data_IF_206579261296
#
_entry.id   IF_206579261296
#
_cell.length_a   1.000
_cell.length_b   1.000
_cell.length_c   1.000
_cell.angle_alpha   90.00
_cell.angle_beta   90.00
_cell.angle_gamma   90.00
#
_symmetry.space_group_name_H-M   'P 1'
#
loop_
_entity.id
_entity.type
_entity.pdbx_description
1 polymer ?
#
# COMPACT_ATOMS: atom_id res chain seq x y z
N UNK A 1 -17.78 -2.82 14.94
CA UNK A 1 -16.83 -2.41 13.76
C UNK A 1 -15.91 -3.49 13.79
N UNK A 2 -16.22 -3.88 12.20
CA UNK A 2 -15.64 -5.21 11.90
C UNK A 2 -14.33 -4.45 10.68
N UNK A 3 -13.64 -3.77 11.35
CA UNK A 3 -12.12 -3.56 10.28
C UNK A 3 -11.23 -4.69 9.75
N UNK A 4 -11.87 -5.13 8.40
CA UNK A 4 -10.96 -5.48 7.96
C UNK A 4 -9.57 -5.53 7.94
N UNK A 5 -8.72 -6.42 8.61
CA UNK A 5 -7.24 -6.13 9.03
C UNK A 5 -6.45 -6.72 7.32
N UNK A 6 -5.92 -6.14 6.38
CA UNK A 6 -4.78 -6.49 5.38
C UNK A 6 -3.42 -6.33 5.67
N UNK A 7 -3.14 -7.53 5.24
CA UNK A 7 -1.58 -7.65 5.31
C UNK A 7 -0.96 -7.39 4.13
N UNK A 8 0.17 -6.85 3.85
CA UNK A 8 1.25 -6.35 2.69
C UNK A 8 2.53 -6.67 2.65
N UNK A 9 3.16 -6.96 2.16
CA UNK A 9 4.83 -7.47 1.66
C UNK A 9 4.84 -6.63 0.85
N UNK A 10 5.75 -5.30 1.35
CA UNK A 10 6.34 -4.48 0.26
C UNK A 10 7.36 -4.85 0.09
N UNK A 11 8.40 -4.23 -1.39
CA UNK A 11 9.23 -4.95 -2.23
C UNK A 11 10.54 -5.33 -1.39
N UNK A 12 10.75 -4.18 -0.26
CA UNK A 12 11.75 -4.65 0.49
C UNK A 12 11.55 -5.69 1.69
N UNK A 13 10.96 -6.02 1.33
CA UNK A 13 9.89 -7.62 2.23
C UNK A 13 9.95 -7.26 3.83
N UNK A 14 9.53 -5.86 4.08
CA UNK A 14 8.93 -5.17 5.46
C UNK A 14 7.58 -5.48 4.81
N UNK A 15 6.16 -5.16 6.41
CA UNK A 15 5.35 -5.74 6.36
C UNK A 15 4.23 -4.76 6.50
N UNK A 16 3.15 -4.73 6.11
CA UNK A 16 2.45 -3.24 6.72
C UNK A 16 0.81 -3.72 6.57
N UNK A 17 0.53 -3.81 7.92
CA UNK A 17 -0.87 -3.64 8.42
C UNK A 17 -1.96 -2.39 7.37
N UNK A 18 -3.38 -2.78 7.06
CA UNK A 18 -3.61 -1.94 6.52
C UNK A 18 -5.68 -1.84 7.25
N UNK A 19 -5.92 -1.58 7.52
CA UNK A 19 -6.92 -1.29 8.79
C UNK A 19 -7.83 -0.70 6.85
N UNK A 20 -9.28 -1.60 6.53
CA UNK A 20 -10.36 -0.96 5.72
C UNK A 20 -10.90 -0.90 6.32
N UNK A 21 -11.78 0.50 5.95
CA UNK A 21 -12.37 1.20 6.33
C UNK A 21 -14.21 0.79 6.02
N UNK A 22 -13.64 0.35 4.78
CA UNK A 22 -15.11 0.50 3.51
C UNK A 22 -14.85 -1.41 3.38
N UNK A 23 -16.41 -1.71 3.47
CA UNK A 23 -16.52 -2.92 2.53
C UNK A 23 -16.64 -3.22 1.27
N UNK A 24 -15.83 -2.31 0.33
CA UNK A 24 -15.92 -2.66 -0.56
C UNK A 24 -14.24 -2.54 -1.62
N UNK A 25 -14.44 -3.52 -1.91
CA UNK A 25 -13.51 -4.26 -2.21
C UNK A 25 -12.05 -3.41 -3.51
N UNK A 26 -10.72 -4.17 -3.38
CA UNK A 26 -10.43 -5.19 -4.04
C UNK A 26 -8.90 -5.20 -3.72
N UNK A 27 -9.20 -6.07 -2.71
CA UNK A 27 -7.38 -7.05 -3.03
C UNK A 27 -7.52 -8.20 -3.25
N UNK A 28 -7.95 -8.05 -4.96
CA UNK A 28 -7.89 -9.42 -5.40
C UNK A 28 -6.59 -9.25 -6.35
N UNK A 29 -5.72 -8.22 -6.40
CA UNK A 29 -4.45 -8.94 -7.32
C UNK A 29 -3.39 -8.75 -5.94
N UNK A 30 -2.39 -9.57 -7.12
CA UNK A 30 -0.80 -9.27 -6.40
C UNK A 30 -0.43 -8.14 -5.94
N UNK A 31 -0.66 -6.83 -6.42
CA UNK A 31 0.11 -5.62 -6.57
C UNK A 31 -1.43 -4.71 -6.17
N UNK A 32 -1.68 -3.95 -5.16
CA UNK A 32 -2.54 -2.83 -4.93
C UNK A 32 -2.34 -1.10 -4.15
N UNK A 33 -2.40 -0.29 -4.65
CA UNK A 33 -1.89 0.94 -4.26
C UNK A 33 -3.09 1.28 -3.08
N UNK A 34 -2.32 1.61 -1.65
CA UNK A 34 -3.28 2.05 -0.52
C UNK A 34 -2.55 2.78 -0.44
N UNK A 35 -3.80 4.20 -0.31
CA UNK A 35 -3.55 5.26 0.19
C UNK A 35 -4.40 5.38 1.57
N UNK A 36 -3.56 5.88 2.16
CA UNK A 36 -4.44 6.24 4.06
C UNK A 36 -3.16 7.07 4.87
N UNK A 37 -3.50 7.06 6.21
CA UNK A 37 -3.17 7.70 6.80
C UNK A 37 -2.13 6.53 7.84
N UNK A 38 -0.96 6.97 8.17
CA UNK A 38 -0.04 5.98 9.01
C UNK A 38 -0.64 6.33 10.38
N UNK A 39 -1.28 5.22 11.20
CA UNK A 39 -2.02 5.19 12.69
C UNK A 39 -0.96 4.16 13.63
N UNK A 40 0.01 3.57 13.06
CA UNK A 40 1.08 3.18 14.70
C UNK A 40 2.04 2.64 13.32
N UNK A 41 2.96 1.84 14.15
CA UNK A 41 4.41 1.58 13.42
C UNK A 41 4.29 0.15 12.59
N UNK A 42 4.42 0.16 11.55
CA UNK A 42 4.40 -0.21 9.95
C UNK A 42 2.28 -0.40 9.54
N UNK A 43 1.32 0.44 9.86
CA UNK A 43 0.17 0.25 9.62
C UNK A 43 -0.27 1.37 9.40
N UNK A 44 -1.20 1.52 8.27
CA UNK A 44 -1.65 2.77 7.62
C UNK A 44 -3.26 1.83 7.81
N UNK A 45 -4.42 3.19 7.89
CA UNK A 45 -5.61 3.20 7.67
C UNK A 45 -6.44 3.63 6.35
N UNK A 46 -7.02 2.89 5.57
CA UNK A 46 -7.23 3.30 4.60
C UNK A 46 -8.19 5.07 4.22
N UNK A 47 -7.60 5.95 3.45
CA UNK A 47 -9.05 6.99 3.50
C UNK A 47 -9.91 6.67 2.35
N UNK A 48 -9.06 6.10 0.79
CA UNK A 48 -9.46 5.95 -0.10
C UNK A 48 -9.73 4.15 -0.12
N UNK A 49 -10.69 3.73 -1.10
CA UNK A 49 -10.65 2.31 -1.74
C UNK A 49 -9.57 2.29 -2.06
N UNK A 50 -8.80 0.68 -1.87
CA UNK A 50 -7.63 0.39 -2.57
C UNK A 50 -7.80 0.06 -3.82
N UNK A 51 -6.79 0.46 -5.03
CA UNK A 51 -6.58 0.45 -6.48
C UNK A 51 -5.80 -1.02 -6.53
N UNK A 52 -6.59 -1.93 -7.53
CA UNK A 52 -6.15 -3.18 -8.03
C UNK A 52 -4.85 -2.95 -9.25
N UNK A 53 -3.38 -3.10 -8.87
CA UNK A 53 -2.73 -3.17 -10.03
C UNK A 53 -2.41 -4.08 -11.12
N UNK A 54 -2.83 -5.65 -10.78
CA UNK A 54 -2.73 -6.58 -11.36
C UNK A 54 -1.45 -7.29 -10.75
N UNK A 55 -0.69 -8.23 -11.67
CA UNK A 55 0.01 -9.14 -10.71
C UNK A 55 1.44 -9.18 -12.01
N UNK A 56 1.53 -7.96 -12.69
CA UNK A 56 2.46 -7.72 -13.96
C UNK A 56 3.30 -6.61 -13.32
N UNK A 57 3.87 -6.50 -11.86
CA UNK A 57 4.28 -5.10 -11.95
C UNK A 57 6.02 -5.31 -10.94
N UNK A 58 7.04 -5.20 -11.73
CA UNK A 58 8.14 -5.84 -10.99
C UNK A 58 9.10 -4.53 -10.52
N UNK A 59 8.86 -3.27 -10.78
CA UNK A 59 9.69 -1.83 -11.31
C UNK A 59 9.55 -0.59 -10.29
N UNK A 60 8.39 -1.26 -9.21
CA UNK A 60 8.09 0.19 -8.46
C UNK A 60 8.78 0.80 -7.36
N UNK A 61 9.71 -0.39 -6.70
CA UNK A 61 10.83 0.10 -5.92
C UNK A 61 11.93 0.56 -6.45
N UNK A 62 12.48 0.71 -7.87
CA UNK A 62 13.89 1.83 -8.02
C UNK A 62 13.07 3.17 -8.39
N UNK A 63 11.29 3.22 -8.68
CA UNK A 63 11.05 4.57 -8.53
C UNK A 63 11.33 4.81 -7.41
N UNK A 64 10.94 4.43 -6.11
CA UNK A 64 10.55 4.90 -4.96
C UNK A 64 12.03 5.10 -4.58
N UNK A 65 13.08 4.41 -4.68
CA UNK A 65 15.01 4.68 -4.36
C UNK A 65 15.14 5.67 -5.26
N UNK A 66 14.51 6.14 -6.24
CA UNK A 66 14.73 7.28 -6.88
C UNK A 66 14.15 8.82 -6.31
N UNK A 67 12.86 8.82 -6.21
CA UNK A 67 12.34 9.85 -5.07
C UNK A 67 13.01 10.28 -4.32
N UNK A 68 13.18 8.95 -3.08
CA UNK A 68 14.11 9.87 -2.36
C UNK A 68 15.57 10.03 -2.34
N UNK A 69 16.06 9.78 -3.29
CA UNK A 69 17.49 10.23 -3.81
C UNK A 69 17.32 12.08 -4.47
N UNK A 70 15.96 11.98 -5.23
CA UNK A 70 16.15 13.48 -5.57
C UNK A 70 14.60 14.01 -5.40
N UNK A 71 14.36 14.66 -3.77
CA UNK A 71 13.43 15.06 -3.85
C UNK A 71 12.86 16.23 -3.99
N UNK A 72 13.87 16.75 -4.69
CA UNK A 72 13.89 18.70 -5.26
C UNK A 72 12.61 18.66 -6.43
N UNK A 73 12.96 17.34 -7.14
CA UNK A 73 12.80 17.22 -8.49
C UNK A 73 11.09 16.25 -8.57
N UNK A 74 10.79 15.29 -7.35
CA UNK A 74 9.19 15.06 -7.24
C UNK A 74 8.54 15.74 -6.16
#
# INVERSE_FOLDING_TARGET
DNNNIIFLTTSDQGNVNVTVNNNRTPYNSRFVEVIGQVTGDDSITETLPALSLGDDFESYNKLIQYQRKFPDIF
#
